data_IF_985805212681
#
_entry.id   IF_985805212681
#
_cell.length_a   1.000
_cell.length_b   1.000
_cell.length_c   1.000
_cell.angle_alpha   90.00
_cell.angle_beta   90.00
_cell.angle_gamma   90.00
#
_symmetry.space_group_name_H-M   'P 1'
#
loop_
_entity.id
_entity.type
_entity.pdbx_description
1 polymer ?
#
# COMPACT_ATOMS: atom_id res chain seq x y z
N UNK A 1 -38.97 6.94 -10.29
CA UNK A 1 -37.41 6.92 -9.16
C UNK A 1 -36.36 7.38 -9.66
N UNK A 2 -35.55 8.31 -8.81
CA UNK A 2 -34.36 9.01 -9.09
C UNK A 2 -33.23 7.92 -8.98
N UNK A 3 -32.60 7.45 -9.92
CA UNK A 3 -31.39 7.24 -9.94
C UNK A 3 -30.50 7.25 -8.50
N UNK A 4 -30.46 6.92 -7.46
CA UNK A 4 -29.17 7.42 -7.05
C UNK A 4 -27.57 7.28 -7.36
N UNK A 5 -27.20 8.13 -7.80
CA UNK A 5 -26.25 7.83 -8.51
C UNK A 5 -25.19 7.50 -7.63
N UNK A 6 -24.47 6.88 -8.19
CA UNK A 6 -23.36 5.96 -7.87
C UNK A 6 -22.66 7.04 -7.13
N UNK A 7 -22.21 6.74 -5.60
CA UNK A 7 -21.08 8.09 -5.08
C UNK A 7 -19.68 7.30 -6.38
N UNK A 8 -19.01 9.07 -7.29
CA UNK A 8 -18.11 8.52 -8.27
C UNK A 8 -16.76 7.89 -7.20
N UNK A 9 -16.98 6.50 -6.73
CA UNK A 9 -16.07 6.10 -6.23
C UNK A 9 -14.56 5.67 -7.67
N UNK A 10 -13.56 6.47 -7.58
CA UNK A 10 -12.39 6.15 -8.71
C UNK A 10 -11.25 7.11 -8.12
N UNK A 11 -10.11 6.70 -8.91
CA UNK A 11 -9.10 7.32 -8.67
C UNK A 11 -9.46 8.82 -9.23
N UNK A 12 -9.55 9.28 -10.18
CA UNK A 12 -10.05 9.99 -11.03
C UNK A 12 -11.36 10.96 -10.12
N UNK A 13 -12.09 10.55 -9.24
CA UNK A 13 -12.61 11.30 -8.42
C UNK A 13 -11.74 12.09 -7.22
N UNK A 14 -11.02 11.41 -6.56
CA UNK A 14 -10.37 11.78 -5.85
C UNK A 14 -9.25 12.65 -5.81
N UNK A 15 -8.42 12.21 -7.30
CA UNK A 15 -7.83 13.49 -7.82
C UNK A 15 -8.53 15.02 -7.82
N UNK A 16 -9.45 14.74 -8.77
CA UNK A 16 -10.04 15.89 -8.78
C UNK A 16 -10.49 16.81 -7.45
N UNK A 17 -11.07 16.14 -6.33
CA UNK A 17 -11.51 16.98 -4.95
C UNK A 17 -10.28 17.26 -4.49
N UNK A 18 -9.53 17.05 -4.62
CA UNK A 18 -8.32 17.52 -4.19
C UNK A 18 -7.98 18.93 -4.29
N UNK A 19 -7.47 19.09 -5.55
CA UNK A 19 -7.99 20.91 -5.54
C UNK A 19 -9.15 21.43 -4.80
N UNK A 20 -9.86 20.72 -5.60
CA UNK A 20 -11.28 21.72 -4.39
C UNK A 20 -11.18 21.81 -2.93
N UNK A 21 -10.66 20.74 -2.18
CA UNK A 21 -10.27 20.53 -0.52
C UNK A 21 -9.77 21.47 -0.16
N UNK A 22 -8.81 22.05 -1.47
CA UNK A 22 -7.23 22.56 -0.79
C UNK A 22 -7.97 24.10 -0.87
N UNK A 23 -9.02 24.27 -1.68
CA UNK A 23 -9.87 25.87 -2.11
C UNK A 23 -10.69 25.96 -0.42
N UNK A 24 -11.44 24.74 -0.32
CA UNK A 24 -12.23 24.77 1.23
C UNK A 24 -11.21 25.04 2.65
N UNK A 25 -9.99 24.27 2.89
CA UNK A 25 -9.16 24.04 3.24
C UNK A 25 -8.73 25.70 4.25
N UNK A 26 -8.15 26.28 2.99
CA UNK A 26 -7.77 27.61 2.72
C UNK A 26 -7.86 28.82 3.41
N UNK A 27 -9.70 28.87 3.93
CA UNK A 27 -9.91 29.73 4.38
C UNK A 27 -9.70 30.06 5.81
N UNK A 28 -9.71 28.53 6.89
CA UNK A 28 -9.53 28.83 8.09
C UNK A 28 -8.66 27.65 8.58
N UNK A 29 -8.23 26.65 7.72
CA UNK A 29 -8.05 25.33 8.11
C UNK A 29 -9.22 24.88 8.97
N UNK A 30 -9.94 24.90 9.07
CA UNK A 30 -11.57 24.54 9.94
C UNK A 30 -11.35 22.94 9.79
N UNK A 31 -11.91 22.33 10.78
CA UNK A 31 -11.67 20.60 11.03
C UNK A 31 -12.45 20.16 10.18
N UNK A 32 -13.17 20.44 9.83
CA UNK A 32 -14.41 19.18 8.68
C UNK A 32 -13.03 19.52 7.57
N UNK A 33 -13.43 20.73 6.55
CA UNK A 33 -12.45 21.07 4.91
C UNK A 33 -10.87 20.17 5.45
N UNK A 34 -10.76 20.67 6.21
CA UNK A 34 -9.11 19.75 7.07
C UNK A 34 -9.18 18.24 6.87
N UNK A 35 -9.90 17.53 7.24
CA UNK A 35 -10.34 16.02 7.19
C UNK A 35 -10.79 16.03 5.95
N UNK A 36 -11.63 16.26 4.86
CA UNK A 36 -12.01 15.96 3.77
C UNK A 36 -10.78 15.95 2.71
N UNK A 37 -9.73 17.57 3.03
CA UNK A 37 -8.45 17.35 2.23
C UNK A 37 -7.91 16.00 2.58
N UNK A 38 -7.47 15.84 3.46
CA UNK A 38 -6.78 14.58 4.22
C UNK A 38 -7.60 13.67 3.44
N UNK A 39 -8.56 12.96 3.59
CA UNK A 39 -9.54 11.91 3.30
C UNK A 39 -9.17 11.60 1.99
N UNK A 40 -9.26 12.58 0.95
CA UNK A 40 -8.76 13.17 -0.29
C UNK A 40 -7.12 12.62 -1.09
N UNK A 41 -6.52 13.66 0.01
CA UNK A 41 -5.10 12.93 -0.64
C UNK A 41 -4.84 10.98 0.01
N UNK A 42 -5.01 11.18 0.97
CA UNK A 42 -5.51 9.21 1.38
C UNK A 42 -5.72 8.96 0.73
N UNK A 43 -6.48 8.88 -0.29
CA UNK A 43 -7.22 8.29 -1.27
C UNK A 43 -5.88 7.92 -2.63
N UNK A 44 -5.99 8.90 -2.87
CA UNK A 44 -5.21 9.28 -4.00
C UNK A 44 -3.89 8.24 -3.70
N UNK A 45 -3.17 8.65 -2.51
CA UNK A 45 -1.71 8.00 -2.52
C UNK A 45 -1.84 6.21 -2.11
N UNK A 46 -3.04 6.08 -1.39
CA UNK A 46 -3.10 4.69 -1.24
C UNK A 46 -3.53 4.09 -2.40
N UNK A 47 -3.78 4.43 -3.28
CA UNK A 47 -4.45 3.86 -5.06
C UNK A 47 -3.65 3.72 -5.42
N UNK A 48 -2.42 4.86 -5.30
CA UNK A 48 -1.87 5.13 -6.35
C UNK A 48 -0.45 3.94 -5.20
N UNK A 49 -0.44 3.88 -4.64
CA UNK A 49 0.49 2.40 -4.15
C UNK A 49 -0.23 1.01 -4.12
N UNK A 50 -0.79 1.10 -4.68
CA UNK A 50 -1.46 -0.06 -5.38
C UNK A 50 -0.67 -0.42 -6.77
N UNK A 51 -1.34 1.01 -7.88
CA UNK A 51 -1.44 0.68 -8.76
C UNK A 51 0.87 1.02 -9.25
N UNK A 52 1.39 1.72 -8.77
CA UNK A 52 2.82 1.40 -8.45
C UNK A 52 3.31 0.11 -8.65
N UNK A 53 2.13 -1.04 -8.24
CA UNK A 53 3.20 -2.21 -8.41
C UNK A 53 3.11 -2.81 -9.34
N UNK A 54 1.74 -2.53 -10.14
CA UNK A 54 2.51 -3.00 -11.83
C UNK A 54 1.94 -1.90 -12.90
N UNK A 55 2.10 -0.28 -12.46
CA UNK A 55 2.29 0.66 -13.29
C UNK A 55 4.17 1.37 -13.27
N UNK A 56 5.36 1.21 -13.39
CA UNK A 56 6.46 1.84 -13.00
C UNK A 56 6.34 3.51 -13.17
N UNK A 57 5.11 3.91 -13.69
CA UNK A 57 5.58 5.55 -14.10
C UNK A 57 6.03 6.52 -13.31
N UNK A 58 6.83 7.08 -12.93
CA UNK A 58 7.57 8.05 -12.14
C UNK A 58 6.62 9.22 -11.98
N UNK A 59 5.75 9.17 -12.65
CA UNK A 59 3.99 10.14 -12.16
C UNK A 59 3.57 9.48 -10.87
N UNK A 60 3.93 8.36 -10.95
CA UNK A 60 3.21 8.37 -9.27
C UNK A 60 3.66 8.45 -8.18
N UNK A 61 4.83 7.88 -8.54
CA UNK A 61 5.75 8.18 -7.19
C UNK A 61 5.95 9.63 -6.83
N UNK A 62 6.24 10.88 -7.83
CA UNK A 62 5.94 12.01 -7.53
C UNK A 62 4.76 12.57 -7.43
N UNK A 63 3.66 12.54 -7.52
CA UNK A 63 2.14 12.39 -7.03
C UNK A 63 2.41 12.64 -5.22
N UNK A 64 2.70 10.95 -5.66
CA UNK A 64 2.21 10.61 -4.11
C UNK A 64 3.52 11.18 -3.18
N UNK A 65 4.51 12.02 -3.93
CA UNK A 65 5.50 12.21 -3.33
C UNK A 65 4.81 13.78 -2.09
N UNK A 66 4.35 14.84 -3.76
CA UNK A 66 3.85 15.59 -3.48
C UNK A 66 2.60 15.50 -2.71
N UNK A 67 1.74 14.69 -2.81
CA UNK A 67 0.56 14.44 -1.58
C UNK A 67 1.20 14.58 -0.27
N UNK A 68 2.45 13.62 -0.36
CA UNK A 68 2.38 13.13 1.45
C UNK A 68 2.73 14.58 2.17
N UNK A 69 3.78 15.02 1.29
CA UNK A 69 4.28 16.38 2.39
C UNK A 69 2.91 17.58 2.90
N UNK A 70 2.40 17.49 1.83
CA UNK A 70 0.26 18.39 2.69
C UNK A 70 0.16 17.52 3.35
N UNK A 71 0.19 15.89 3.30
CA UNK A 71 -0.95 15.46 4.08
C UNK A 71 -0.26 14.63 5.64
N UNK A 72 0.90 15.27 5.22
CA UNK A 72 1.89 14.85 6.63
C UNK A 72 1.77 16.29 7.90
N UNK A 73 1.95 17.68 6.97
CA UNK A 73 1.73 18.70 7.45
C UNK A 73 0.25 19.00 8.14
N UNK A 74 -0.61 18.37 7.44
CA UNK A 74 -2.37 18.63 8.02
C UNK A 74 -2.63 17.70 9.14
N UNK A 75 -1.37 16.20 8.77
CA UNK A 75 -1.75 15.00 9.64
C UNK A 75 -1.00 15.34 11.17
N UNK A 76 -0.01 16.33 11.08
CA UNK A 76 0.30 17.11 12.47
C UNK A 76 -1.28 17.43 13.48
N UNK A 77 -1.32 18.62 12.58
CA UNK A 77 -2.47 19.59 13.25
C UNK A 77 -3.65 18.18 13.72
N UNK A 78 -4.51 17.30 12.85
CA UNK A 78 -5.33 16.04 13.29
C UNK A 78 -4.89 15.58 14.61
N UNK A 79 -3.42 14.79 14.85
CA UNK A 79 -3.23 14.68 15.84
C UNK A 79 -3.26 15.39 17.01
N UNK A 80 -2.75 16.56 16.97
CA UNK A 80 -3.11 17.07 18.11
C UNK A 80 -4.58 17.05 18.72
N UNK A 81 -5.64 17.02 17.65
CA UNK A 81 -7.44 17.39 17.91
C UNK A 81 -7.63 16.03 18.56
N UNK A 82 -7.06 14.98 17.61
CA UNK A 82 -7.55 13.74 18.38
C UNK A 82 -7.22 13.41 19.66
N UNK A 83 -5.82 14.23 20.26
CA UNK A 83 -5.28 14.12 21.66
C UNK A 83 -6.16 14.81 22.36
N UNK A 84 -6.32 15.90 22.02
CA UNK A 84 -7.34 16.64 22.97
C UNK A 84 -8.75 16.19 23.16
N UNK A 85 -10.01 15.46 22.14
CA UNK A 85 -10.70 14.63 22.28
C UNK A 85 -10.20 13.70 23.29
N UNK A 86 -9.31 12.91 23.32
CA UNK A 86 -9.18 11.52 24.18
C UNK A 86 -8.92 11.91 25.76
N UNK A 87 -7.95 13.16 25.69
CA UNK A 87 -8.27 13.81 26.90
C UNK A 87 -9.62 14.24 27.84
N UNK A 88 -9.74 15.23 26.55
CA UNK A 88 -11.87 15.17 27.33
C UNK A 88 -12.42 13.87 28.14
N UNK A 89 -12.05 12.88 27.17
CA UNK A 89 -12.84 11.51 27.46
C UNK A 89 -12.54 10.64 28.64
N UNK A 90 -11.53 10.83 29.16
CA UNK A 90 -11.03 10.05 29.73
C UNK A 90 -10.41 10.56 30.97
N UNK A 91 -9.90 12.12 31.21
CA UNK A 91 -10.01 13.13 32.22
C UNK A 91 -11.03 13.42 32.72
N UNK A 92 -11.55 13.82 34.10
CA UNK A 92 -12.32 14.75 34.66
C UNK A 92 -12.40 16.15 34.30
N UNK A 93 -13.62 16.36 33.81
CA UNK A 93 -13.49 17.56 33.25
C UNK A 93 -12.89 19.14 34.74
N UNK A 94 -13.74 18.75 36.03
CA UNK A 94 -12.72 19.50 36.60
C UNK A 94 -11.48 19.41 37.57
N UNK A 95 -10.93 18.20 36.37
CA UNK A 95 -9.36 17.90 37.31
C UNK A 95 -8.39 19.02 36.35
N UNK A 96 -7.42 19.63 37.35
CA UNK A 96 -6.87 21.02 37.27
C UNK A 96 -5.11 20.47 35.82
N UNK A 97 -5.17 19.03 35.98
CA UNK A 97 -4.36 18.10 34.62
C UNK A 97 -4.76 18.08 33.49
N UNK A 98 -6.07 17.78 33.69
CA UNK A 98 -6.76 17.29 32.51
C UNK A 98 -6.67 19.23 31.43
N UNK A 99 -7.11 20.14 32.19
CA UNK A 99 -7.19 21.64 31.94
C UNK A 99 -5.63 21.68 31.08
N UNK A 100 -4.65 21.37 32.01
CA UNK A 100 -3.56 21.81 31.89
C UNK A 100 -2.96 21.23 30.43
N UNK A 101 -3.41 19.90 30.32
CA UNK A 101 -3.14 19.36 28.78
C UNK A 101 -3.96 19.65 28.33
N UNK A 102 -5.37 20.08 28.13
CA UNK A 102 -6.00 20.92 26.87
C UNK A 102 -5.10 22.19 26.90
N UNK A 103 -4.92 23.18 27.19
CA UNK A 103 -3.97 24.33 26.91
C UNK A 103 -3.22 24.29 26.73
N UNK A 104 -2.28 23.25 26.58
CA UNK A 104 -1.13 22.87 25.94
C UNK A 104 -1.61 22.01 24.57
N UNK A 105 -2.46 21.36 24.29
CA UNK A 105 -2.57 20.74 23.02
C UNK A 105 -3.10 22.13 21.99
N UNK A 106 -3.97 23.08 22.70
CA UNK A 106 -4.17 24.54 22.23
C UNK A 106 -2.93 25.34 21.45
N UNK A 107 -2.24 25.24 22.33
CA UNK A 107 -1.57 25.92 21.77
C UNK A 107 -0.65 25.48 20.74
N UNK A 108 -0.43 23.92 20.46
CA UNK A 108 0.29 23.03 19.62
C UNK A 108 -0.14 23.38 18.31
N UNK A 109 -1.98 23.35 18.56
CA UNK A 109 -2.50 23.41 17.51
C UNK A 109 -2.55 24.59 16.64
N UNK A 110 -2.32 25.54 17.14
CA UNK A 110 -2.17 27.15 17.14
C UNK A 110 -0.82 27.02 15.63
N UNK A 111 0.31 26.39 16.51
CA UNK A 111 1.78 26.13 15.94
C UNK A 111 1.60 25.25 14.73
N UNK A 112 0.33 24.10 14.62
CA UNK A 112 0.52 23.22 13.77
C UNK A 112 -0.63 23.78 12.51
N UNK A 113 -1.12 24.90 12.69
CA UNK A 113 -2.02 25.15 11.31
C UNK A 113 -1.21 26.72 10.89
N UNK A 114 -0.23 27.22 11.18
CA UNK A 114 0.57 27.86 10.40
C UNK A 114 1.29 27.04 9.80
N UNK A 115 2.12 25.94 10.08
CA UNK A 115 2.78 24.83 9.40
C UNK A 115 2.06 24.23 7.96
N UNK A 116 0.49 23.98 8.33
CA UNK A 116 -0.43 23.43 7.62
C UNK A 116 -0.89 24.10 6.51
N UNK A 117 -1.01 25.63 7.19
CA UNK A 117 -1.07 26.78 6.12
C UNK A 117 -0.13 27.16 5.09
N UNK A 118 1.38 26.97 5.81
CA UNK A 118 2.18 26.84 4.34
C UNK A 118 2.46 26.09 3.67
N UNK A 119 2.28 24.67 4.16
CA UNK A 119 2.42 23.31 3.19
C UNK A 119 1.45 23.60 2.42
N UNK A 120 -0.34 23.93 2.77
CA UNK A 120 -1.35 24.25 1.69
C UNK A 120 -0.78 25.31 0.26
N UNK A 121 -0.12 26.81 0.97
CA UNK A 121 0.24 27.95 0.09
C UNK A 121 1.33 27.23 -1.11
N UNK A 122 2.31 26.18 -1.02
CA UNK A 122 3.26 25.86 -1.47
C UNK A 122 2.94 24.59 -2.26
N UNK A 123 1.76 24.35 -2.25
CA UNK A 123 1.38 22.73 -2.68
C UNK A 123 1.34 23.38 -4.10
N UNK A 124 1.75 22.69 -5.28
CA UNK A 124 1.69 22.77 -6.50
C UNK A 124 0.55 22.22 -7.08
N UNK A 125 -0.78 22.83 -7.31
CA UNK A 125 -1.35 22.59 -7.67
C UNK A 125 -1.89 22.32 -9.06
N UNK A 126 -1.00 23.37 -9.93
CA UNK A 126 -0.90 22.97 -10.90
C UNK A 126 -0.45 21.89 -11.70
N UNK A 127 0.91 20.76 -10.78
CA UNK A 127 1.13 20.36 -11.41
C UNK A 127 -0.11 19.12 -11.01
N UNK A 128 -0.35 19.35 -9.74
CA UNK A 128 -1.68 17.82 -9.31
C UNK A 128 -2.90 18.31 -10.47
N UNK A 129 -2.81 19.43 -11.30
CA UNK A 129 -4.13 18.80 -11.74
C UNK A 129 -3.35 18.25 -13.28
N UNK A 130 -2.10 18.71 -13.41
CA UNK A 130 -1.76 17.80 -14.91
C UNK A 130 -1.59 16.21 -14.65
N UNK A 131 -1.60 15.59 -13.90
CA UNK A 131 -1.38 14.46 -13.14
C UNK A 131 -3.20 14.07 -12.85
N UNK A 132 -4.14 14.70 -12.52
CA UNK A 132 -5.19 14.37 -12.52
C UNK A 132 -5.98 13.88 -13.78
N UNK A 133 -5.52 14.54 -15.03
CA UNK A 133 -5.64 14.25 -16.18
C UNK A 133 -4.93 12.82 -17.10
N UNK A 134 -3.88 12.76 -16.56
CA UNK A 134 -2.63 11.49 -16.64
C UNK A 134 -2.89 10.72 -15.90
N UNK A 135 -2.81 10.24 -14.69
CA UNK A 135 -3.15 9.14 -14.44
C UNK A 135 -4.38 8.35 -14.26
N UNK A 136 -5.32 8.72 -14.03
CA UNK A 136 -6.60 8.16 -14.11
C UNK A 136 -6.92 7.71 -15.94
N UNK A 137 -5.97 8.00 -16.74
CA UNK A 137 -5.76 7.22 -18.04
C UNK A 137 -5.02 6.21 -17.85
N UNK A 138 -4.06 5.80 -17.30
CA UNK A 138 -3.22 4.80 -16.59
C UNK A 138 -3.77 4.15 -15.54
N UNK A 139 -4.33 4.57 -14.69
CA UNK A 139 -5.31 3.86 -13.79
C UNK A 139 -6.64 2.90 -14.48
N UNK A 140 -7.22 2.95 -15.63
CA UNK A 140 -8.05 2.40 -15.86
C UNK A 140 -7.47 1.34 -16.93
N UNK A 141 -6.47 1.35 -16.79
CA UNK A 141 -5.64 -0.05 -18.01
C UNK A 141 -6.05 -1.39 -17.25
N UNK A 142 -6.34 -0.91 -15.40
CA UNK A 142 -6.51 -2.19 -14.76
C UNK A 142 -7.54 -2.34 -13.94
N UNK A 143 -8.55 -3.41 -14.18
CA UNK A 143 -9.66 -3.47 -14.12
C UNK A 143 -9.72 -4.17 -12.51
N UNK A 144 -10.26 -3.39 -11.65
CA UNK A 144 -10.79 -3.45 -10.27
C UNK A 144 -11.40 -5.27 -9.99
N UNK A 145 -10.85 -5.61 -9.06
CA UNK A 145 -11.21 -7.13 -8.76
C UNK A 145 -10.34 -8.20 -9.43
N UNK A 146 -9.70 -7.28 -10.36
CA UNK A 146 -8.43 -8.42 -11.42
C UNK A 146 -7.58 -9.49 -10.67
N UNK A 147 -7.54 -10.54 -10.74
CA UNK A 147 -6.92 -11.84 -10.00
C UNK A 147 -5.02 -10.65 -9.79
N UNK A 148 -4.75 -9.68 -10.40
CA UNK A 148 -3.68 -8.98 -10.05
C UNK A 148 -3.73 -8.02 -9.22
N UNK A 149 -4.52 -7.64 -8.46
CA UNK A 149 -5.10 -6.95 -6.93
C UNK A 149 -5.62 -8.10 -6.22
N UNK A 150 -5.85 -9.25 -6.46
CA UNK A 150 -6.22 -10.55 -5.68
C UNK A 150 -4.89 -10.77 -5.31
N UNK A 151 -3.66 -10.82 -6.05
CA UNK A 151 -2.32 -11.38 -5.79
C UNK A 151 -1.53 -10.09 -4.71
N UNK A 152 -1.58 -8.80 -5.35
CA UNK A 152 -1.17 -7.68 -4.17
C UNK A 152 -2.09 -7.74 -2.84
N UNK A 153 -3.56 -7.78 -2.87
CA UNK A 153 -4.15 -8.12 -1.35
C UNK A 153 -3.34 -9.30 -0.70
N UNK A 154 -3.36 -10.30 -1.62
CA UNK A 154 -2.20 -11.85 -0.93
C UNK A 154 -1.05 -11.27 -0.20
N UNK A 155 -0.37 -10.40 -1.25
CA UNK A 155 1.12 -10.06 -0.83
C UNK A 155 0.97 -9.12 0.66
N UNK A 156 -0.24 -7.89 1.00
CA UNK A 156 -0.64 -7.32 1.71
C UNK A 156 -0.81 -8.36 3.02
N UNK A 157 -1.27 -8.86 2.74
CA UNK A 157 -2.41 -9.62 3.94
C UNK A 157 -0.91 -10.85 3.87
N UNK A 158 -0.02 -11.08 3.97
CA UNK A 158 1.07 -12.44 4.05
C UNK A 158 2.38 -11.58 4.86
N UNK A 159 2.18 -10.03 4.47
CA UNK A 159 3.32 -9.51 5.33
C UNK A 159 2.66 -8.73 6.67
N UNK A 160 0.61 -8.76 6.74
CA UNK A 160 0.43 -7.91 7.95
C UNK A 160 0.17 -9.08 9.13
N UNK A 161 0.12 -10.68 8.38
CA UNK A 161 0.20 -11.63 9.04
C UNK A 161 1.40 -11.88 9.99
N UNK A 162 2.32 -11.73 9.17
CA UNK A 162 3.84 -11.87 9.78
C UNK A 162 4.51 -10.72 10.43
N UNK A 163 3.35 -9.33 10.65
CA UNK A 163 3.93 -8.62 11.28
C UNK A 163 2.63 -9.13 12.81
N UNK A 164 1.70 -9.97 12.32
CA UNK A 164 0.56 -10.13 13.27
C UNK A 164 1.61 -11.20 13.87
N UNK A 165 1.68 -12.27 13.67
CA UNK A 165 2.89 -13.64 14.57
C UNK A 165 3.79 -12.40 15.08
N UNK A 166 4.76 -11.68 15.10
CA UNK A 166 5.39 -10.32 15.41
C UNK A 166 4.89 -9.70 16.86
N UNK A 167 4.04 -9.20 16.56
CA UNK A 167 3.20 -8.30 17.61
C UNK A 167 2.38 -8.98 18.52
N UNK A 168 2.04 -10.90 18.34
CA UNK A 168 1.52 -11.45 19.39
C UNK A 168 2.61 -12.10 20.50
N UNK A 169 3.51 -12.31 19.69
CA UNK A 169 5.06 -12.67 20.65
C UNK A 169 5.57 -11.48 21.47
N UNK A 170 5.49 -10.26 20.99
CA UNK A 170 5.98 -9.25 21.48
C UNK A 170 5.11 -8.05 21.12
N UNK A 171 3.85 -8.10 22.47
CA UNK A 171 3.33 -7.12 22.38
C UNK A 171 4.19 -5.11 22.56
N UNK A 172 4.96 -5.56 22.37
CA UNK A 172 5.41 -3.63 22.09
C UNK A 172 4.61 -3.07 21.40
N UNK A 173 4.73 -1.74 21.67
CA UNK A 173 4.04 -0.73 20.97
C UNK A 173 4.69 -0.51 19.44
N UNK A 174 5.95 -1.08 19.50
CA UNK A 174 6.52 -0.74 18.19
C UNK A 174 5.94 -2.31 17.32
N UNK A 175 6.05 -3.18 17.94
CA UNK A 175 5.33 -4.27 16.94
C UNK A 175 3.72 -4.17 16.82
N UNK A 176 2.93 -3.19 17.30
CA UNK A 176 1.81 -3.26 17.14
C UNK A 176 1.33 -1.95 16.65
N UNK A 177 2.33 -0.96 16.61
CA UNK A 177 1.95 -0.06 15.03
C UNK A 177 2.73 -0.39 14.15
N UNK A 178 3.45 -1.30 13.83
CA UNK A 178 4.29 -2.08 12.48
C UNK A 178 2.60 -3.48 12.30
N UNK A 179 1.71 -3.44 12.73
CA UNK A 179 1.08 -4.77 12.55
C UNK A 179 -0.41 -3.84 12.38
N UNK A 180 -0.15 -2.31 12.64
CA UNK A 180 -1.40 -1.50 12.49
C UNK A 180 -1.17 -0.83 10.89
N UNK A 181 -0.16 -0.72 10.58
CA UNK A 181 0.36 -0.23 9.22
C UNK A 181 -0.06 -0.93 8.06
N UNK A 182 0.85 -2.78 8.81
CA UNK A 182 0.24 -3.70 7.69
C UNK A 182 -0.71 -3.84 7.23
N UNK A 183 -1.78 -3.87 8.78
CA UNK A 183 -3.73 -3.76 8.11
C UNK A 183 -4.14 -3.17 7.48
N UNK A 184 -3.33 -1.79 8.13
CA UNK A 184 -3.96 -0.26 6.91
C UNK A 184 -3.38 -0.69 5.46
N UNK A 185 -2.43 -1.58 5.17
CA UNK A 185 -1.94 -1.77 3.61
C UNK A 185 -2.85 -2.76 2.94
N UNK A 186 -3.13 -3.53 3.41
CA UNK A 186 -3.81 -4.82 2.84
C UNK A 186 -5.40 -4.40 2.63
N UNK A 187 -6.22 -3.30 3.88
CA UNK A 187 -7.26 -2.55 3.72
C UNK A 187 -7.70 -2.11 2.31
N UNK A 188 -6.68 -1.24 2.67
CA UNK A 188 -6.26 0.11 1.08
C UNK A 188 -6.30 -0.80 -0.17
N UNK A 189 -6.08 -1.75 -0.12
CA UNK A 189 -5.89 -2.43 -1.44
C UNK A 189 -7.19 -3.19 -1.59
N UNK A 190 -7.70 -3.60 -0.63
CA UNK A 190 -9.21 -4.41 -0.91
C UNK A 190 -9.94 -3.47 -1.11
N UNK A 191 -10.04 -2.61 -0.19
CA UNK A 191 -11.03 -1.45 -0.31
C UNK A 191 -11.00 -0.28 -1.74
N UNK A 192 -9.71 -0.20 -2.33
CA UNK A 192 -9.43 0.40 -3.48
C UNK A 192 -9.76 -0.27 -5.15
N UNK A 193 -9.60 -1.82 -4.74
CA UNK A 193 -9.45 -2.79 -5.84
C UNK A 193 -10.03 -3.97 -5.79
N UNK A 194 -10.42 -3.80 -4.85
CA UNK A 194 -11.41 -5.55 -4.90
C UNK A 194 -13.00 -4.95 -4.24
N UNK A 195 -14.05 -4.95 -4.79
CA UNK A 195 -14.87 -4.53 -4.48
C UNK A 195 -16.06 -5.85 -3.97
N UNK A 196 -15.47 -6.60 -4.46
CA UNK A 196 -16.44 -7.58 -3.95
C UNK A 196 -16.15 -8.31 -2.61
N UNK A 197 -14.52 -8.35 -2.37
CA UNK A 197 -14.12 -8.91 -1.21
C UNK A 197 -14.17 -7.46 0.08
N UNK A 198 -14.23 -5.97 -0.60
CA UNK A 198 -14.41 -4.31 0.00
C UNK A 198 -15.74 -4.66 0.76
N UNK A 199 -16.92 -5.64 0.27
CA UNK A 199 -18.31 -5.21 0.66
C UNK A 199 -18.53 -6.04 1.51
N UNK A 200 -17.39 -7.56 1.49
CA UNK A 200 -17.70 -8.65 2.73
C UNK A 200 -17.14 -7.94 3.95
N UNK A 201 -15.40 -7.08 3.67
CA UNK A 201 -15.10 -7.01 4.52
C UNK A 201 -14.42 -6.31 5.44
N UNK A 202 -15.08 -4.62 5.05
CA UNK A 202 -15.17 -3.54 4.95
C UNK A 202 -15.53 -3.39 6.62
N UNK A 203 -16.65 -3.95 7.32
CA UNK A 203 -16.92 -3.46 8.17
C UNK A 203 -15.66 -4.25 9.31
N UNK A 204 -15.29 -5.55 9.27
CA UNK A 204 -14.25 -6.49 9.77
C UNK A 204 -12.93 -5.44 9.84
N UNK A 205 -12.41 -5.09 8.72
CA UNK A 205 -10.97 -4.45 8.40
C UNK A 205 -11.11 -2.99 8.93
N UNK A 206 -12.29 -2.43 9.36
CA UNK A 206 -12.83 -0.80 10.02
C UNK A 206 -12.53 -1.28 11.46
N UNK A 207 -13.02 -2.19 12.24
CA UNK A 207 -12.87 -2.51 13.28
C UNK A 207 -11.29 -3.06 13.70
N UNK A 208 -10.64 -3.79 13.02
CA UNK A 208 -9.41 -3.87 13.66
C UNK A 208 -8.56 -2.79 13.39
N UNK A 209 -9.00 -1.85 12.13
CA UNK A 209 -8.13 -0.66 12.34
C UNK A 209 -8.56 0.09 13.26
N UNK A 210 -9.54 0.57 14.11
CA UNK A 210 -9.99 1.04 14.68
C UNK A 210 -9.35 0.66 16.52
N UNK A 211 -9.87 -0.57 16.51
CA UNK A 211 -8.92 -1.17 18.03
C UNK A 211 -7.34 -0.89 17.80
N UNK A 212 -6.60 -1.00 16.89
CA UNK A 212 -5.06 -0.72 16.65
C UNK A 212 -4.81 0.26 16.53
N UNK A 213 -5.99 1.53 15.88
CA UNK A 213 -5.81 3.25 15.56
C UNK A 213 -5.77 3.46 17.42
N UNK A 214 -6.93 3.02 17.99
CA UNK A 214 -6.87 3.50 19.96
C UNK A 214 -5.98 3.05 20.34
N UNK A 215 -5.31 2.05 20.32
CA UNK A 215 -4.21 1.25 21.14
C UNK A 215 -3.14 2.35 20.97
N UNK A 216 -2.99 2.70 19.73
CA UNK A 216 -1.79 3.92 19.28
C UNK A 216 -2.18 5.22 19.69
N UNK A 217 -3.10 5.63 19.85
CA UNK A 217 -3.38 6.82 20.37
C UNK A 217 -3.37 6.78 21.75
N UNK A 218 -3.72 5.51 22.43
CA UNK A 218 -3.10 5.54 24.08
C UNK A 218 -1.62 5.34 24.13
N UNK A 219 -1.07 4.82 23.52
CA UNK A 219 0.32 5.13 23.56
C UNK A 219 1.14 6.04 23.50
N UNK A 220 0.41 6.99 22.65
CA UNK A 220 1.09 8.29 22.05
C UNK A 220 0.89 9.39 23.24
N UNK A 221 -0.90 9.24 23.65
CA UNK A 221 -1.14 10.19 24.77
C UNK A 221 -0.18 10.14 26.58
N UNK A 222 0.44 8.83 26.73
CA UNK A 222 0.82 8.39 27.79
C UNK A 222 1.97 8.72 27.08
N UNK A 223 2.94 8.65 26.47
CA UNK A 223 4.61 8.76 26.40
C UNK A 223 4.09 10.96 26.11
N UNK A 224 3.17 11.44 25.65
CA UNK A 224 2.99 12.99 25.64
C UNK A 224 2.94 13.63 27.15
N UNK A 225 2.16 12.74 28.04
CA UNK A 225 1.95 13.33 29.23
C UNK A 225 3.12 12.83 30.26
N UNK A 226 3.61 11.84 29.43
CA UNK A 226 5.31 11.54 30.78
C UNK A 226 5.95 13.00 30.47
N UNK A 227 6.05 12.94 29.06
CA UNK A 227 7.16 13.74 28.73
C UNK A 227 6.78 15.50 29.40
N UNK A 228 5.90 15.93 29.57
CA UNK A 228 5.63 17.68 29.75
C UNK A 228 5.11 17.77 31.63
N UNK A 229 5.17 15.84 31.98
CA UNK A 229 4.93 16.27 33.34
C UNK A 229 3.90 16.74 34.04
N UNK A 230 2.93 15.94 33.30
CA UNK A 230 1.15 16.41 33.10
C UNK A 230 0.97 16.38 34.44
N UNK A 231 1.52 15.33 35.08
CA UNK A 231 0.92 14.81 36.48
C UNK A 231 1.68 15.53 37.75
N UNK A 232 0.69 16.31 38.64
CA UNK A 232 0.87 16.80 39.59
C UNK A 232 1.31 16.01 40.88
N UNK A 233 1.12 14.69 40.82
CA UNK A 233 1.81 14.22 42.21
C UNK A 233 1.80 12.36 41.38
N UNK A 234 2.53 11.38 41.88
CA UNK A 234 2.88 10.29 41.88
C UNK A 234 1.78 9.69 41.70
N UNK A 235 0.60 9.42 42.59
CA UNK A 235 -0.73 8.96 42.59
C UNK A 235 -1.22 9.31 41.60
N UNK A 236 -1.73 10.60 41.29
CA UNK A 236 -2.45 11.07 39.66
C UNK A 236 -1.54 10.47 38.78
N UNK A 237 -0.48 10.32 38.80
CA UNK A 237 -0.13 9.50 37.66
C UNK A 237 0.07 7.98 37.43
N UNK A 238 0.05 6.98 38.65
CA UNK A 238 -0.47 5.65 38.97
C UNK A 238 -1.99 5.53 38.46
N UNK A 239 -3.06 6.56 38.86
CA UNK A 239 -4.22 6.53 38.22
C UNK A 239 -4.36 6.51 36.79
N UNK A 240 -3.71 7.40 35.98
CA UNK A 240 -3.72 7.73 34.77
C UNK A 240 -3.08 6.48 34.06
N UNK A 241 -2.23 6.13 34.54
CA UNK A 241 -1.70 4.89 33.82
C UNK A 241 -2.53 3.25 33.67
N UNK A 242 -3.14 3.65 34.95
CA UNK A 242 -4.53 2.55 34.92
C UNK A 242 -5.04 2.58 34.25
N UNK A 243 -5.77 3.79 34.08
CA UNK A 243 -6.73 3.89 33.33
C UNK A 243 -6.43 3.95 31.68
N UNK A 244 -5.34 4.03 31.30
CA UNK A 244 -5.11 3.66 29.99
C UNK A 244 -4.47 2.49 29.51
N UNK A 245 -4.03 1.77 30.84
CA UNK A 245 -3.61 0.52 30.46
C UNK A 245 -4.45 -0.75 30.31
N UNK A 246 -5.67 -0.33 31.19
CA UNK A 246 -7.26 -1.50 31.09
C UNK A 246 -7.87 -0.75 29.93
N UNK A 247 -8.09 0.51 29.30
CA UNK A 247 -8.27 0.61 28.04
C UNK A 247 -7.57 0.19 27.12
N UNK A 248 -6.37 0.18 27.40
CA UNK A 248 -5.55 -0.53 26.08
C UNK A 248 -5.76 -1.99 25.73
N UNK A 249 -5.77 -2.79 27.08
CA UNK A 249 -5.66 -4.58 27.37
C UNK A 249 -7.30 -4.83 26.79
N UNK A 250 -8.37 -3.89 26.97
CA UNK A 250 -9.63 -4.26 26.66
C UNK A 250 -9.74 -4.41 24.95
N UNK A 251 -8.87 -3.31 24.34
CA UNK A 251 -9.35 -3.51 22.52
C UNK A 251 -7.90 -4.34 22.15
N UNK A 252 -6.76 -4.84 23.13
CA UNK A 252 -5.97 -5.87 22.76
C UNK A 252 -6.82 -7.38 22.35
N UNK A 253 -7.47 -7.39 23.86
CA UNK A 253 -8.00 -8.51 24.15
C UNK A 253 -9.24 -8.72 22.79
N UNK A 254 -10.21 -7.85 22.54
CA UNK A 254 -11.09 -7.97 21.65
C UNK A 254 -10.24 -8.27 20.17
N UNK A 255 -8.83 -7.33 19.96
CA UNK A 255 -8.63 -8.04 18.63
C UNK A 255 -7.85 -8.95 18.25
N UNK A 256 -7.62 -10.02 19.65
CA UNK A 256 -7.12 -11.19 19.82
C UNK A 256 -8.32 -11.99 19.41
N UNK A 257 -9.39 -11.75 20.49
CA UNK A 257 -10.78 -12.40 19.90
C UNK A 257 -10.77 -12.67 18.20
N UNK A 258 -10.84 -11.56 17.58
CA UNK A 258 -11.01 -11.64 16.08
C UNK A 258 -9.74 -12.20 15.34
N UNK A 259 -8.87 -12.37 15.67
CA UNK A 259 -7.15 -13.04 15.17
C UNK A 259 -7.24 -13.88 14.84
N UNK A 260 -7.29 -14.38 16.49
CA UNK A 260 -6.67 -15.57 17.01
C UNK A 260 -7.49 -16.91 16.82
N UNK A 261 -7.04 -18.37 16.53
CA UNK A 261 -7.72 -19.37 16.97
C UNK A 261 -8.69 -19.70 15.47
N UNK A 262 -9.14 -20.87 15.14
CA UNK A 262 -9.47 -21.63 13.88
C UNK A 262 -10.28 -20.82 13.07
N UNK A 263 -11.27 -19.88 13.83
CA UNK A 263 -12.35 -19.44 12.76
C UNK A 263 -11.78 -17.53 12.50
N UNK A 264 -10.26 -17.44 13.29
CA UNK A 264 -10.18 -16.25 12.63
C UNK A 264 -10.44 -15.27 11.32
N UNK A 265 -9.96 -14.43 11.51
CA UNK A 265 -10.37 -13.21 10.08
C UNK A 265 -9.33 -13.59 9.12
N UNK A 266 -8.02 -13.74 9.91
CA UNK A 266 -6.91 -14.62 8.87
C UNK A 266 -7.09 -15.40 8.14
N UNK A 267 -7.67 -16.94 8.40
CA UNK A 267 -7.95 -18.08 7.85
C UNK A 267 -9.11 -17.46 6.86
N UNK A 268 -10.61 -16.85 7.01
CA UNK A 268 -11.73 -16.64 5.99
C UNK A 268 -10.59 -15.94 4.97
N UNK A 269 -10.38 -14.93 5.49
CA UNK A 269 -9.67 -13.84 4.24
C UNK A 269 -8.72 -14.41 3.22
N UNK A 270 -7.92 -15.31 4.22
CA UNK A 270 -6.84 -16.26 3.31
C UNK A 270 -7.41 -17.13 1.99
N UNK A 271 -8.85 -17.90 2.24
CA UNK A 271 -9.63 -18.57 1.66
C UNK A 271 -9.91 -18.38 0.47
N UNK A 272 -10.07 -16.69 0.54
CA UNK A 272 -10.63 -15.97 -0.68
C UNK A 272 -9.70 -15.26 -1.84
N UNK A 273 -8.31 -15.75 -1.03
CA UNK A 273 -7.11 -14.98 -1.81
C UNK A 273 -6.30 -16.20 -2.70
N UNK A 274 -5.41 -16.20 -3.19
CA UNK A 274 -5.01 -17.23 -4.56
C UNK A 274 -4.13 -17.75 -3.64
N UNK A 275 -4.51 -19.57 -4.00
CA UNK A 275 -3.71 -20.70 -3.52
C UNK A 275 -2.97 -21.57 -4.34
N UNK A 276 -2.43 -22.14 -3.76
CA UNK A 276 -1.60 -23.12 -5.04
C UNK A 276 -0.82 -22.53 -6.02
N UNK A 277 -1.08 -22.88 -6.98
CA UNK A 277 -1.06 -22.84 -8.35
C UNK A 277 -1.55 -21.53 -8.97
N UNK A 278 -2.36 -21.02 -8.00
CA UNK A 278 -2.99 -19.71 -8.47
C UNK A 278 -2.20 -18.60 -8.48
N UNK A 279 -1.39 -18.84 -7.65
CA UNK A 279 -0.60 -17.77 -6.84
C UNK A 279 0.60 -17.60 -8.01
N UNK A 280 1.32 -18.12 -8.68
CA UNK A 280 2.14 -18.26 -9.30
C UNK A 280 1.67 -18.05 -10.74
N UNK A 281 0.16 -18.40 -11.25
CA UNK A 281 -0.04 -17.67 -12.34
C UNK A 281 -0.57 -16.09 -11.96
N UNK A 282 -1.02 -16.01 -10.97
CA UNK A 282 -1.33 -14.34 -10.57
C UNK A 282 0.06 -13.82 -10.26
N UNK A 283 0.82 -13.92 -10.03
CA UNK A 283 2.19 -13.42 -10.16
C UNK A 283 2.88 -13.04 -11.83
N UNK A 284 2.26 -13.81 -12.72
CA UNK A 284 2.48 -14.17 -13.97
C UNK A 284 1.53 -12.96 -14.69
N UNK A 285 0.13 -13.13 -14.01
CA UNK A 285 -0.66 -11.99 -14.77
C UNK A 285 -0.13 -10.47 -14.24
N UNK A 286 0.33 -10.46 -13.68
CA UNK A 286 1.34 -8.91 -12.32
C UNK A 286 2.63 -8.29 -13.67
N UNK A 287 3.14 -9.27 -14.00
CA UNK A 287 4.71 -9.54 -14.93
C UNK A 287 4.02 -9.16 -16.25
N UNK A 288 2.96 -9.54 -16.54
CA UNK A 288 2.54 -9.46 -17.96
C UNK A 288 1.45 -8.22 -18.42
N UNK A 289 0.62 -7.45 -17.51
CA UNK A 289 0.51 -6.01 -16.92
C UNK A 289 1.53 -5.23 -16.81
N UNK A 290 2.56 -5.43 -15.96
CA UNK A 290 3.92 -4.72 -16.03
C UNK A 290 4.18 -4.25 -17.20
N UNK A 291 4.47 -5.80 -17.77
CA UNK A 291 5.10 -5.47 -19.81
C UNK A 291 4.19 -4.48 -20.46
N UNK A 292 3.04 -4.86 -20.53
CA UNK A 292 1.86 -4.00 -21.95
C UNK A 292 1.82 -2.92 -20.99
N UNK A 293 2.34 -2.17 -20.37
CA UNK A 293 2.10 -0.81 -19.69
C UNK A 293 3.76 -0.34 -19.92
N UNK A 294 4.42 -0.78 -20.31
CA UNK A 294 5.94 -0.60 -20.89
C UNK A 294 6.53 -0.62 -22.45
N UNK A 295 5.59 -1.67 -22.80
CA UNK A 295 6.15 -2.34 -24.22
C UNK A 295 4.95 -1.65 -25.11
N UNK A 296 5.80 -0.57 -26.01
CA UNK A 296 5.08 0.23 -26.98
C UNK A 296 4.74 -0.40 -27.93
N UNK A 297 4.81 -1.68 -28.25
CA UNK A 297 4.25 -3.09 -29.15
C UNK A 297 4.21 -4.11 -28.73
N UNK A 298 2.82 -4.00 -27.13
CA UNK A 298 2.67 -5.20 -26.64
C UNK A 298 2.30 -6.50 -27.34
N UNK A 299 1.60 -6.25 -28.82
CA UNK A 299 1.02 -7.29 -29.54
C UNK A 299 1.88 -8.61 -30.08
N UNK A 300 2.80 -7.72 -30.42
CA UNK A 300 3.85 -8.33 -30.99
C UNK A 300 4.35 -9.23 -29.88
N UNK A 301 4.90 -8.45 -28.57
CA UNK A 301 5.43 -9.51 -27.13
C UNK A 301 4.24 -10.70 -26.86
N UNK A 302 3.36 -10.04 -27.12
CA UNK A 302 2.43 -11.12 -27.11
C UNK A 302 2.37 -12.70 -27.74
N UNK A 303 2.56 -12.04 -29.05
CA UNK A 303 2.79 -13.29 -30.18
C UNK A 303 4.20 -14.09 -29.91
N UNK A 304 4.93 -13.33 -29.65
CA UNK A 304 6.25 -13.78 -29.54
C UNK A 304 6.31 -15.06 -28.44
N UNK A 305 5.54 -14.48 -27.52
CA UNK A 305 5.27 -15.64 -25.92
C UNK A 305 4.59 -16.92 -26.41
N UNK A 306 3.61 -16.42 -27.10
CA UNK A 306 2.65 -17.95 -27.86
C UNK A 306 3.72 -18.93 -28.51
N UNK A 307 4.42 -18.07 -29.18
CA UNK A 307 5.25 -19.13 -30.62
C UNK A 307 6.60 -19.73 -29.28
N UNK A 308 6.89 -19.07 -28.11
CA UNK A 308 8.29 -19.72 -28.08
C UNK A 308 7.30 -20.81 -26.83
N UNK A 309 6.22 -20.57 -26.50
CA UNK A 309 5.53 -21.76 -25.20
C UNK A 309 5.08 -23.05 -26.50
N UNK A 310 4.54 -22.37 -27.22
CA UNK A 310 3.94 -23.74 -28.16
C UNK A 310 5.23 -24.74 -28.78
N UNK A 311 7.13 -23.97 -29.09
CA UNK A 311 8.31 -24.67 -29.08
C UNK A 311 8.38 -24.95 -27.98
N UNK A 312 8.18 -25.00 -26.85
CA UNK A 312 8.91 -25.74 -25.71
C UNK A 312 8.10 -26.66 -25.14
N UNK A 313 6.64 -26.45 -25.27
CA UNK A 313 5.77 -27.89 -24.85
C UNK A 313 5.83 -28.59 -26.28
N UNK A 314 6.27 -28.56 -27.57
CA UNK A 314 6.66 -29.29 -28.59
C UNK A 314 8.04 -29.96 -28.26
N UNK A 315 9.21 -29.16 -27.48
CA UNK A 315 10.70 -29.97 -27.52
C UNK A 315 10.02 -30.76 -26.13
N UNK A 316 9.52 -30.62 -25.30
CA UNK A 316 9.38 -30.63 -23.63
C UNK A 316 8.31 -32.39 -23.91
N UNK A 317 7.34 -32.35 -25.19
CA UNK A 317 6.50 -33.64 -25.69
C UNK A 317 7.78 -34.62 -26.31
N UNK A 318 8.74 -34.28 -26.44
CA UNK A 318 9.65 -35.33 -27.25
C UNK A 318 10.86 -35.43 -26.12
N UNK A 319 10.93 -35.23 -25.23
CA UNK A 319 11.78 -35.16 -23.96
C UNK A 319 12.90 -34.38 -24.13
N UNK A 320 13.33 -33.31 -25.20
CA UNK A 320 14.21 -32.19 -25.99
C UNK A 320 14.15 -31.40 -24.74
N UNK A 321 13.16 -30.69 -23.94
CA UNK A 321 13.33 -29.78 -23.42
C UNK A 321 14.37 -29.92 -22.18
N UNK A 322 14.69 -28.74 -21.65
CA UNK A 322 15.59 -29.09 -20.44
C UNK A 322 14.56 -29.13 -19.33
N UNK A 323 14.59 -29.52 -17.96
CA UNK A 323 13.83 -29.56 -16.81
C UNK A 323 14.55 -29.23 -16.15
N UNK A 324 13.65 -28.91 -14.80
CA UNK A 324 14.50 -28.34 -13.37
C UNK A 324 13.77 -28.72 -12.75
N UNK A 325 14.06 -29.13 -11.23
CA UNK A 325 13.50 -29.54 -10.17
C UNK A 325 12.82 -28.58 -9.67
N UNK A 326 13.39 -27.17 -9.55
CA UNK A 326 13.07 -26.53 -8.50
C UNK A 326 12.36 -25.09 -8.99
N UNK A 327 12.62 -24.88 -10.59
CA UNK A 327 11.96 -23.72 -11.80
C UNK A 327 10.87 -24.27 -12.52
N UNK A 328 9.92 -23.77 -12.82
CA UNK A 328 9.20 -23.89 -13.84
C UNK A 328 9.90 -22.76 -15.30
N UNK A 329 10.67 -23.39 -16.20
CA UNK A 329 11.04 -23.30 -16.88
C UNK A 329 10.21 -22.84 -18.16
N UNK A 330 9.41 -23.30 -18.79
CA UNK A 330 8.27 -23.02 -19.44
C UNK A 330 7.75 -21.16 -19.03
N UNK A 331 7.34 -21.52 -17.41
CA UNK A 331 6.98 -20.34 -16.88
C UNK A 331 7.41 -19.21 -17.27
N UNK A 332 9.06 -19.04 -16.94
CA UNK A 332 9.58 -18.29 -17.17
C UNK A 332 10.64 -17.86 -18.12
N UNK A 333 10.55 -18.64 -19.46
CA UNK A 333 10.14 -18.60 -20.67
C UNK A 333 9.22 -17.55 -21.36
N UNK A 334 7.93 -17.78 -20.64
CA UNK A 334 6.79 -16.98 -21.11
C UNK A 334 7.16 -15.54 -20.87
N UNK A 335 7.29 -15.56 -19.63
CA UNK A 335 7.30 -14.30 -18.82
C UNK A 335 9.09 -13.30 -19.41
N UNK A 336 9.86 -14.03 -19.72
CA UNK A 336 10.71 -13.59 -20.72
C UNK A 336 10.50 -13.04 -21.70
N UNK A 337 10.15 -13.80 -22.71
CA UNK A 337 9.28 -13.25 -24.36
C UNK A 337 8.52 -11.94 -23.89
N UNK A 338 7.07 -12.36 -22.83
CA UNK A 338 6.76 -11.08 -22.29
C UNK A 338 6.79 -9.74 -22.09
N UNK A 339 8.54 -10.02 -21.84
CA UNK A 339 9.40 -8.72 -20.99
C UNK A 339 10.35 -8.22 -22.01
N UNK A 340 10.11 -8.96 -23.56
CA UNK A 340 12.24 -8.55 -23.41
C UNK A 340 12.11 -7.61 -24.43
N UNK A 341 10.92 -6.58 -24.68
CA UNK A 341 11.28 -5.13 -25.15
C UNK A 341 10.30 -4.42 -24.27
N UNK A 342 10.77 -4.68 -23.28
CA UNK A 342 9.85 -3.36 -22.14
C UNK A 342 11.02 -2.12 -21.95
N UNK A 343 11.99 -2.48 -22.52
CA UNK A 343 13.16 -1.80 -22.50
C UNK A 343 13.21 -0.29 -23.28
N UNK A 344 12.60 -0.58 -24.28
CA UNK A 344 11.63 -0.09 -25.74
C UNK A 344 10.98 1.20 -24.98
N UNK A 345 10.48 1.04 -23.31
CA UNK A 345 9.72 2.51 -22.87
C UNK A 345 10.80 3.69 -22.04
N UNK A 346 12.30 3.22 -22.64
CA UNK A 346 13.23 4.25 -22.55
C UNK A 346 13.86 4.52 -23.74
N UNK A 347 14.35 3.51 -24.65
CA UNK A 347 15.48 3.47 -25.65
C UNK A 347 14.80 2.56 -26.45
N UNK A 348 15.03 3.39 -27.95
CA UNK A 348 14.92 2.14 -29.01
C UNK A 348 16.26 1.40 -29.25
N UNK A 349 17.40 2.09 -28.82
CA UNK A 349 18.76 1.04 -29.32
C UNK A 349 19.11 0.61 -28.31
N UNK A 350 19.17 -0.81 -28.08
CA UNK A 350 20.09 -1.34 -26.77
C UNK A 350 19.19 -2.10 -26.17
N UNK A 351 17.39 -2.10 -26.43
CA UNK A 351 16.28 -2.02 -25.64
C UNK A 351 16.45 -3.68 -24.92
N UNK A 352 17.35 -4.64 -25.13
CA UNK A 352 17.65 -5.68 -24.76
C UNK A 352 18.11 -5.06 -23.46
N UNK A 353 19.07 -5.08 -23.08
CA UNK A 353 19.71 -4.39 -21.58
C UNK A 353 19.46 -3.94 -21.39
N UNK A 354 18.24 -3.02 -21.77
CA UNK A 354 17.49 -2.00 -20.18
C UNK A 354 16.55 -2.62 -19.63
N UNK A 355 15.75 -3.95 -20.90
CA UNK A 355 14.78 -4.95 -20.50
C UNK A 355 15.26 -5.52 -19.19
N UNK A 356 16.78 -6.10 -19.40
CA UNK A 356 17.26 -7.35 -18.59
C UNK A 356 17.33 -6.22 -17.35
N UNK A 357 17.69 -4.95 -17.46
CA UNK A 357 17.80 -4.11 -15.58
C UNK A 357 16.58 -3.76 -14.99
N UNK A 358 15.86 -3.73 -15.76
CA UNK A 358 14.32 -3.13 -15.42
C UNK A 358 13.86 -4.42 -14.78
N UNK A 359 13.90 -5.87 -15.73
CA UNK A 359 13.38 -7.00 -14.72
C UNK A 359 14.05 -7.47 -13.81
N UNK A 360 15.61 -7.47 -13.90
CA UNK A 360 16.14 -7.63 -12.48
C UNK A 360 15.78 -6.51 -11.04
N UNK A 361 15.83 -5.44 -11.55
CA UNK A 361 14.55 -4.73 -10.51
C UNK A 361 13.73 -5.01 -10.20
N UNK A 362 12.16 -5.69 -10.14
CA UNK A 362 11.20 -6.15 -10.08
C UNK A 362 11.39 -6.87 -8.61
N UNK A 363 10.58 -6.36 -7.41
CA UNK A 363 10.83 -7.12 -6.73
C UNK A 363 9.81 -8.55 -7.04
N UNK A 364 10.53 -9.54 -6.44
CA UNK A 364 9.76 -10.97 -6.90
C UNK A 364 8.30 -10.97 -6.42
N UNK A 365 7.66 -11.48 -7.20
CA UNK A 365 5.72 -11.79 -7.15
C UNK A 365 6.10 -12.62 -6.26
N UNK A 366 4.57 -13.30 -5.02
CA UNK A 366 4.33 -14.01 -4.82
C UNK A 366 3.99 -15.19 -5.95
N UNK A 367 4.64 -16.73 -5.46
CA UNK A 367 4.87 -17.58 -6.06
C UNK A 367 6.50 -17.29 -7.53
N UNK A 368 6.69 -16.35 -7.32
CA UNK A 368 7.94 -16.39 -8.21
C UNK A 368 9.69 -16.02 -7.11
N UNK A 369 10.47 -16.90 -7.26
CA UNK A 369 11.47 -16.47 -6.91
C UNK A 369 12.69 -15.30 -7.56
N UNK A 370 13.59 -15.16 -6.45
CA UNK A 370 14.49 -14.37 -7.02
C UNK A 370 15.24 -14.90 -8.53
N UNK A 371 15.62 -16.14 -7.92
CA UNK A 371 16.39 -16.99 -9.11
C UNK A 371 15.39 -17.07 -10.68
N UNK A 372 14.21 -17.22 -10.40
CA UNK A 372 13.05 -16.99 -11.43
C UNK A 372 12.96 -15.82 -12.21
N UNK A 373 13.13 -14.46 -11.51
CA UNK A 373 12.95 -13.43 -11.85
C UNK A 373 14.55 -13.00 -12.53
N UNK A 374 16.02 -13.43 -12.37
CA UNK A 374 17.28 -13.46 -12.78
C UNK A 374 17.05 -14.34 -14.05
N UNK A 375 16.45 -15.52 -14.27
CA UNK A 375 17.02 -16.60 -15.42
C UNK A 375 16.13 -15.50 -16.60
N UNK A 376 14.88 -14.79 -16.25
CA UNK A 376 13.70 -14.18 -16.73
C UNK A 376 14.43 -13.09 -17.45
N UNK A 377 15.03 -11.81 -16.93
CA UNK A 377 16.03 -11.10 -17.02
C UNK A 377 16.82 -11.47 -17.72
N UNK A 378 17.57 -12.64 -18.04
CA UNK A 378 18.77 -13.18 -18.64
C UNK A 378 18.02 -14.06 -20.12
N UNK A 379 16.79 -14.44 -20.26
CA UNK A 379 16.78 -15.11 -21.10
C UNK A 379 16.11 -13.99 -21.93
N UNK A 380 15.50 -12.96 -21.59
CA UNK A 380 15.00 -11.53 -22.08
C UNK A 380 15.82 -10.92 -22.31
N UNK A 381 17.32 -10.84 -21.91
CA UNK A 381 18.77 -10.00 -22.63
C UNK A 381 19.08 -10.86 -24.07
N UNK A 382 19.24 -12.40 -24.17
CA UNK A 382 19.51 -12.84 -24.68
C UNK A 382 18.95 -13.45 -25.80
N UNK A 383 17.87 -13.12 -25.89
CA UNK A 383 16.67 -13.47 -26.68
C UNK A 383 16.99 -12.82 -28.41
N UNK A 384 18.31 -11.56 -28.80
CA UNK A 384 18.97 -11.55 -29.53
C UNK A 384 20.34 -11.60 -29.38
N UNK A 385 20.82 -11.88 -30.41
CA UNK A 385 22.61 -11.28 -30.68
C UNK A 385 23.00 -12.52 -30.59
N UNK A 386 24.61 -11.82 -29.79
CA UNK A 386 25.32 -13.30 -29.06
C UNK A 386 24.87 -13.70 -28.24
N UNK A 387 24.79 -15.45 -27.70
CA UNK A 387 24.95 -15.97 -26.75
C UNK A 387 25.59 -15.60 -25.38
N UNK A 388 25.01 -16.13 -24.66
CA UNK A 388 25.21 -15.77 -23.29
C UNK A 388 26.66 -16.48 -22.81
N UNK A 389 27.14 -16.03 -21.82
CA UNK A 389 28.87 -16.79 -21.46
C UNK A 389 29.10 -16.71 -19.89
N UNK A 390 29.77 -17.63 -19.42
CA UNK A 390 29.59 -17.74 -17.75
C UNK A 390 30.43 -16.94 -17.22
N UNK A 391 31.31 -15.33 -17.83
CA UNK A 391 31.66 -14.25 -17.78
C UNK A 391 30.47 -13.35 -17.30
N UNK A 392 29.12 -13.53 -17.74
CA UNK A 392 28.07 -12.62 -17.85
C UNK A 392 27.44 -13.22 -16.02
N UNK A 393 27.25 -11.31 -15.38
CA UNK A 393 26.59 -11.86 -13.84
C UNK A 393 25.36 -12.31 -14.25
N UNK A 394 24.16 -12.73 -15.25
CA UNK A 394 22.95 -13.29 -15.15
C UNK A 394 23.61 -14.90 -15.02
N UNK A 395 24.57 -15.14 -15.29
CA UNK A 395 24.40 -16.56 -15.34
C UNK A 395 25.69 -17.37 -14.50
N UNK A 396 26.09 -16.48 -13.55
CA UNK A 396 27.10 -16.38 -12.00
C UNK A 396 26.05 -16.31 -10.69
N UNK A 397 26.13 -17.80 -9.85
CA UNK A 397 24.72 -18.32 -9.38
C UNK A 397 24.92 -17.25 -8.15
#
# INVERSE_FOLDING_TARGET
MPHKSRPAVGFAHWMRRVPEECQRAGAELAADPVHDLRVALRRCRSMADGLMAVDPDRAWKDMKKAGKALFSSLGSLRDVQVMAEWVQKLGPPEDPETQALLALLARREQEHKVVAAEALRTFDLRQWRKWSRELPRRAARVRPGSIVFKHLALERWTKAHELHGRALRNRSQTALHQLRIGIKRFRYIVENFLPQQHQAWSSQLKELQDLLGDIHDLDVLWATASQVNAFASPESRARWHAIIHEAREKRLSRYRELMVGPESLWRVWRAELPQGKQVQAAGMARLKLWASVLDPDFEHSQRVAELARQMFEGLAKLGLAPSSPNQDLGAILWAAALMHDVGRSKHNKGHHKTSYRMIGRITPPLGWSASDLRLTAAVARFHRGALPQSRHPALQE
#
